data_IF_075502038236
#
_entry.id   IF_075502038236
#
_cell.length_a   1.000
_cell.length_b   1.000
_cell.length_c   1.000
_cell.angle_alpha   90.00
_cell.angle_beta   90.00
_cell.angle_gamma   90.00
#
_symmetry.space_group_name_H-M   'P 1'
#
loop_
_entity.id
_entity.type
_entity.pdbx_description
1 polymer ?
#
# COMPACT_ATOMS: atom_id res chain seq x y z
N UNK A 1 -14.35 -14.63 9.02
CA UNK A 1 -13.46 -13.50 9.45
C UNK A 1 -14.52 -12.62 8.38
N UNK A 2 -14.64 -11.10 8.78
CA UNK A 2 -15.53 -10.29 8.14
C UNK A 2 -14.63 -9.45 6.99
N UNK A 3 -13.73 -9.85 6.91
CA UNK A 3 -12.63 -9.23 5.44
C UNK A 3 -13.32 -9.82 4.03
N UNK A 4 -13.82 -8.64 3.58
CA UNK A 4 -14.05 -9.05 2.07
C UNK A 4 -13.07 -8.18 1.17
N UNK A 5 -12.05 -7.71 1.95
CA UNK A 5 -10.99 -7.07 1.25
C UNK A 5 -9.91 -7.69 1.72
N UNK A 6 -8.79 -7.78 0.55
CA UNK A 6 -7.37 -7.96 1.42
C UNK A 6 -6.96 -6.65 2.05
N UNK A 7 -6.09 -6.90 2.92
CA UNK A 7 -5.62 -5.88 4.13
C UNK A 7 -3.80 -5.51 3.39
N UNK A 8 -3.61 -4.71 2.45
CA UNK A 8 -1.92 -4.75 1.19
C UNK A 8 -1.19 -4.13 2.42
N UNK A 9 0.00 -4.35 2.16
CA UNK A 9 1.90 -4.49 2.81
C UNK A 9 1.43 -3.19 3.91
N UNK A 10 2.48 -3.54 4.84
CA UNK A 10 2.94 -1.87 5.31
C UNK A 10 1.78 -0.70 6.35
N UNK A 11 0.40 -1.10 5.91
CA UNK A 11 -0.28 -0.65 6.37
C UNK A 11 -1.49 -0.89 7.72
N UNK A 12 -2.03 0.29 8.63
CA UNK A 12 -2.30 0.07 9.71
C UNK A 12 -4.01 0.24 9.01
N UNK A 13 -5.44 -1.08 9.57
CA UNK A 13 -6.28 -0.13 9.42
C UNK A 13 -7.41 -0.19 10.57
N UNK A 14 -8.14 0.26 10.28
CA UNK A 14 -9.33 0.53 11.03
C UNK A 14 -10.30 -0.54 11.55
N UNK A 15 -11.01 -0.36 12.40
CA UNK A 15 -11.76 -1.70 12.87
C UNK A 15 -13.01 -1.34 12.85
N UNK A 16 -14.03 -0.27 12.78
CA UNK A 16 -15.31 0.00 12.74
C UNK A 16 -15.56 1.27 12.26
N UNK A 17 -15.51 1.17 10.26
CA UNK A 17 -15.10 -0.04 9.68
C UNK A 17 -14.18 0.02 9.29
N UNK A 18 -13.86 -1.24 8.87
CA UNK A 18 -12.57 -1.47 8.34
C UNK A 18 -11.62 -0.78 6.89
N UNK A 19 -11.32 -0.20 7.16
CA UNK A 19 -10.58 0.74 6.12
C UNK A 19 -9.00 1.06 6.29
N UNK A 20 -8.26 1.66 5.32
CA UNK A 20 -7.26 1.80 5.40
C UNK A 20 -6.51 3.09 6.54
N UNK A 21 -5.51 3.06 6.91
CA UNK A 21 -5.66 4.19 8.02
C UNK A 21 -4.11 4.63 8.24
N UNK A 22 -3.07 4.79 7.02
CA UNK A 22 -2.13 4.46 7.34
C UNK A 22 -1.36 3.81 7.24
N UNK A 23 0.37 4.22 7.29
CA UNK A 23 1.70 2.97 7.61
C UNK A 23 1.82 2.76 8.85
N UNK A 24 1.98 1.68 8.74
CA UNK A 24 2.31 1.06 10.34
C UNK A 24 3.74 1.80 10.76
N UNK A 25 3.45 2.94 11.18
CA UNK A 25 5.58 3.33 10.72
C UNK A 25 5.65 2.79 12.09
N UNK A 26 5.19 2.43 13.14
CA UNK A 26 6.26 2.00 14.43
C UNK A 26 6.71 0.71 14.35
N UNK A 27 6.04 -0.10 13.57
CA UNK A 27 6.62 -2.02 12.74
C UNK A 27 7.36 -1.39 11.99
N UNK A 28 7.57 -0.19 10.67
CA UNK A 28 8.49 -0.28 10.16
C UNK A 28 9.66 0.29 10.48
N UNK A 29 9.98 0.90 11.65
CA UNK A 29 10.81 1.36 11.93
C UNK A 29 11.78 -0.01 12.94
N UNK A 30 10.78 -0.39 13.65
CA UNK A 30 11.30 -1.48 14.24
C UNK A 30 12.21 -2.76 13.09
N UNK A 31 11.66 -2.61 11.88
CA UNK A 31 12.09 -3.33 10.55
C UNK A 31 13.55 -2.71 10.48
N UNK A 32 13.76 -1.39 10.39
CA UNK A 32 14.97 -1.14 9.86
C UNK A 32 14.90 -0.27 8.76
N UNK A 33 13.85 0.16 8.51
CA UNK A 33 13.17 1.22 7.53
C UNK A 33 13.95 2.03 7.45
N UNK A 34 14.60 2.56 6.69
CA UNK A 34 14.66 4.17 5.96
C UNK A 34 13.71 4.88 6.32
N UNK A 35 14.21 6.13 6.51
CA UNK A 35 12.84 7.58 6.62
C UNK A 35 12.75 7.81 5.00
N UNK A 36 13.46 7.31 4.62
CA UNK A 36 13.62 7.19 3.02
C UNK A 36 12.88 6.51 2.17
N UNK A 37 13.17 5.43 2.18
CA UNK A 37 12.29 3.89 2.49
C UNK A 37 10.15 4.12 2.71
N UNK A 38 10.37 4.51 3.83
CA UNK A 38 8.68 5.04 4.62
C UNK A 38 8.62 5.91 3.49
N UNK A 39 9.01 7.34 2.81
CA UNK A 39 8.57 8.15 2.19
C UNK A 39 8.13 7.58 1.31
N UNK A 40 8.68 6.48 0.49
CA UNK A 40 8.44 5.78 -0.75
C UNK A 40 7.36 5.36 -0.74
N UNK A 41 7.45 4.50 0.65
CA UNK A 41 6.38 3.53 0.60
C UNK A 41 5.00 4.34 0.59
N UNK A 42 4.82 5.37 1.35
CA UNK A 42 4.00 6.50 1.78
C UNK A 42 3.54 7.08 0.29
N UNK A 43 4.23 7.34 -0.64
CA UNK A 43 3.87 7.82 -1.71
C UNK A 43 3.18 7.19 -2.78
N UNK A 44 3.91 5.90 -2.67
CA UNK A 44 3.07 4.73 -3.74
C UNK A 44 1.65 4.27 -2.92
N UNK A 45 1.38 4.57 -2.00
CA UNK A 45 -0.24 4.44 -1.67
C UNK A 45 -1.16 5.74 -1.77
N UNK A 46 -0.31 6.69 -1.31
CA UNK A 46 -0.59 8.16 -2.10
C UNK A 46 -1.24 8.04 -3.64
N UNK A 47 0.16 7.33 -5.12
CA UNK A 47 -0.21 7.44 -6.07
C UNK A 47 -1.18 6.11 -6.36
N UNK A 48 -1.43 5.07 -5.57
CA UNK A 48 -2.17 3.71 -5.44
C UNK A 48 -3.74 4.39 -5.72
N UNK A 49 -4.19 5.46 -4.53
CA UNK A 49 -5.24 5.54 -4.17
C UNK A 49 -6.12 6.86 -4.67
N UNK A 50 -5.23 7.81 -5.80
CA UNK A 50 -5.02 8.91 -6.26
C UNK A 50 -6.57 8.73 -7.61
N UNK A 51 -6.16 7.03 -8.30
CA UNK A 51 -7.23 7.14 -9.39
C UNK A 51 -8.36 5.91 -8.35
N UNK A 52 -9.37 6.65 -9.30
CA UNK A 52 -10.63 5.46 -9.48
C UNK A 52 -10.21 3.80 -9.09
N UNK A 53 -9.84 3.19 -10.23
CA UNK A 53 -9.22 2.22 -10.53
C UNK A 53 -7.87 1.48 -10.07
N UNK A 54 -7.32 0.82 -9.27
CA UNK A 54 -6.14 0.73 -9.17
C UNK A 54 -5.44 0.14 -10.24
N UNK A 55 -5.60 -0.48 -11.20
CA UNK A 55 -4.57 -0.02 -12.74
C UNK A 55 -4.23 1.15 -12.99
N UNK A 56 -4.72 2.06 -12.77
CA UNK A 56 -4.22 3.18 -13.45
C UNK A 56 -3.45 3.99 -11.97
N UNK A 57 -3.72 3.67 -10.56
CA UNK A 57 -2.92 3.72 -9.30
C UNK A 57 -1.41 2.94 -9.29
N UNK A 58 -1.33 1.95 -10.18
CA UNK A 58 -0.57 0.98 -10.35
C UNK A 58 0.53 1.64 -11.30
N UNK A 59 -0.20 2.17 -12.63
CA UNK A 59 0.47 2.89 -13.67
C UNK A 59 1.41 4.43 -12.75
N UNK A 60 0.41 4.90 -12.36
CA UNK A 60 1.11 6.12 -11.92
C UNK A 60 2.65 5.98 -10.91
N UNK A 61 2.03 4.77 -10.40
CA UNK A 61 3.35 4.30 -9.32
C UNK A 61 4.79 4.07 -10.26
N UNK A 62 4.13 3.13 -11.37
CA UNK A 62 5.60 2.66 -12.19
C UNK A 62 6.10 4.17 -13.33
N UNK A 63 5.60 5.20 -13.01
CA UNK A 63 5.99 6.72 -14.10
C UNK A 63 6.59 7.29 -13.51
N UNK A 64 6.38 7.25 -11.91
CA UNK A 64 6.70 8.42 -11.18
C UNK A 64 8.09 7.90 -10.01
N UNK A 65 7.79 6.68 -9.43
CA UNK A 65 8.69 6.08 -8.37
C UNK A 65 9.72 5.06 -8.73
N UNK A 66 10.92 4.76 -8.05
CA UNK A 66 12.29 4.09 -8.09
C UNK A 66 10.70 2.50 -8.05
N UNK A 67 10.90 1.30 -8.67
CA UNK A 67 10.60 0.19 -8.69
C UNK A 67 11.57 -0.36 -7.84
N UNK A 68 12.08 -0.39 -6.14
CA UNK A 68 12.49 -1.11 -5.38
C UNK A 68 11.69 -2.40 -5.06
N UNK A 69 12.06 -3.28 -4.82
CA UNK A 69 11.59 -4.52 -3.92
C UNK A 69 10.67 -4.68 -2.98
N UNK A 70 10.37 -3.21 -2.05
CA UNK A 70 9.16 -2.94 -1.42
C UNK A 70 8.19 -2.55 -2.44
N UNK A 71 8.49 -1.79 -3.32
CA UNK A 71 7.23 -1.36 -3.82
C UNK A 71 6.65 -2.26 -4.95
N UNK A 72 7.84 -3.04 -5.12
CA UNK A 72 7.20 -3.99 -6.30
C UNK A 72 6.29 -4.74 -5.95
N UNK A 73 6.59 -5.34 -4.23
CA UNK A 73 5.59 -6.54 -3.43
C UNK A 73 4.69 -5.64 -3.42
N UNK A 74 3.90 -4.40 -2.76
CA UNK A 74 2.80 -3.17 -3.37
C UNK A 74 2.30 -3.85 -4.61
N UNK A 75 2.63 -3.57 -5.44
CA UNK A 75 2.17 -3.98 -6.66
C UNK A 75 1.92 -5.06 -6.91
N UNK A 76 2.78 -6.24 -6.77
CA UNK A 76 2.39 -7.66 -6.94
C UNK A 76 1.59 -8.28 -5.95
N UNK A 77 1.03 -7.58 -4.86
CA UNK A 77 0.17 -8.11 -3.57
C UNK A 77 -1.13 -7.52 -4.48
N UNK A 78 -1.09 -6.15 -4.87
CA UNK A 78 -2.92 -5.60 -5.57
C UNK A 78 -2.80 -5.88 -6.71
N UNK A 79 -1.66 -6.69 -7.61
CA UNK A 79 -2.52 -7.20 -8.50
C UNK A 79 -3.08 -8.48 -8.81
N UNK A 80 -2.63 -9.28 -7.54
CA UNK A 80 -2.48 -10.75 -7.58
C UNK A 80 -4.17 -10.37 -6.01
N UNK A 81 -4.67 -9.71 -5.92
CA UNK A 81 -5.91 -9.49 -5.28
C UNK A 81 -7.03 -9.58 -6.09
N UNK A 82 -7.92 -10.70 -5.28
CA UNK A 82 -9.25 -11.24 -6.16
C UNK A 82 -10.17 -10.21 -5.27
N UNK A 83 -10.31 -9.63 -4.01
CA UNK A 83 -11.40 -9.53 -3.99
C UNK A 83 -11.11 -7.57 -3.99
N UNK A 84 -9.96 -7.11 -3.80
CA UNK A 84 -9.54 -5.95 -4.22
C UNK A 84 -8.87 -5.35 -2.95
N UNK A 85 -8.29 -4.68 -2.39
CA UNK A 85 -7.70 -4.21 -1.14
C UNK A 85 -8.39 -3.25 -0.54
N UNK A 86 -8.57 -3.09 0.55
CA UNK A 86 -9.08 -2.22 1.74
C UNK A 86 -8.17 -0.27 0.96
N UNK A 87 -9.14 0.32 1.10
CA UNK A 87 -8.75 1.85 0.93
C UNK A 87 -8.55 2.69 2.45
#
# INVERSE_FOLDING_TARGET
SGFSQDIPPYVTVGKHPVRFAGLNLVGLRRRGFSNELIDLIHNAYRLLYSKGLMAEGIQEIKNNLPITKEIQYIIDFVESSERGIIR
#
